data_IF_225296475961
#
_entry.id   IF_225296475961
#
_cell.length_a   1.000
_cell.length_b   1.000
_cell.length_c   1.000
_cell.angle_alpha   90.00
_cell.angle_beta   90.00
_cell.angle_gamma   90.00
#
_symmetry.space_group_name_H-M   'P 1'
#
loop_
_entity.id
_entity.type
_entity.pdbx_description
1 polymer ?
#
# COMPACT_ATOMS: atom_id res chain seq x y z
N UNK A 1 -1.17 -9.02 -0.90
CA UNK A 1 0.52 -9.27 -0.08
C UNK A 1 0.52 -10.82 1.05
N UNK A 2 1.64 -10.00 1.67
CA UNK A 2 2.36 -11.69 2.67
C UNK A 2 1.84 -11.66 3.57
N UNK A 3 0.70 -10.76 4.18
CA UNK A 3 -0.05 -11.18 5.59
C UNK A 3 0.93 -10.08 6.88
N UNK A 4 1.58 -9.50 6.16
CA UNK A 4 1.91 -8.46 7.55
C UNK A 4 1.53 -7.47 8.39
N UNK A 5 0.82 -6.41 7.59
CA UNK A 5 -0.28 -5.97 8.23
C UNK A 5 -1.71 -6.40 8.79
N UNK A 6 -1.74 -7.61 7.87
CA UNK A 6 -2.77 -8.42 8.21
C UNK A 6 -2.60 -8.82 9.68
N UNK A 7 -2.00 -9.47 10.04
CA UNK A 7 -1.23 -9.87 11.46
C UNK A 7 -1.30 -8.89 12.49
N UNK A 8 -0.71 -7.68 12.02
CA UNK A 8 -0.96 -6.45 12.70
C UNK A 8 -2.63 -6.02 13.40
N UNK A 9 -3.16 -5.88 11.94
CA UNK A 9 -4.78 -5.96 12.55
C UNK A 9 -5.52 -6.90 12.78
N UNK A 10 -5.09 -8.11 12.64
CA UNK A 10 -5.28 -9.02 13.75
C UNK A 10 -5.59 -9.52 15.22
N UNK A 11 -4.07 -8.80 15.81
CA UNK A 11 -3.82 -8.46 16.89
C UNK A 11 -4.95 -7.32 17.48
N UNK A 12 -5.45 -6.72 16.87
CA UNK A 12 -6.71 -5.97 17.69
C UNK A 12 -7.53 -6.63 17.74
N UNK A 13 -8.19 -8.62 17.35
CA UNK A 13 -9.30 -8.55 17.37
C UNK A 13 -10.65 -8.67 16.78
N UNK A 14 -10.59 -8.34 15.39
CA UNK A 14 -11.50 -8.00 15.05
C UNK A 14 -12.82 -8.98 15.47
N UNK A 15 -13.69 -8.35 14.71
CA UNK A 15 -14.80 -10.17 14.93
C UNK A 15 -14.63 -10.95 13.69
N UNK A 16 -14.22 -10.32 12.78
CA UNK A 16 -13.55 -11.02 11.41
C UNK A 16 -12.42 -10.60 10.82
N UNK A 17 -11.81 -11.20 9.87
CA UNK A 17 -11.39 -10.66 8.97
C UNK A 17 -10.79 -11.44 7.89
N UNK A 18 -11.01 -10.12 6.31
CA UNK A 18 -10.78 -10.90 5.20
C UNK A 18 -10.03 -10.07 4.30
N UNK A 19 -8.49 -11.11 3.94
CA UNK A 19 -7.93 -10.37 3.16
C UNK A 19 -8.04 -10.65 2.23
N UNK A 20 -8.00 -9.96 1.09
CA UNK A 20 -8.08 -10.33 -0.72
C UNK A 20 -6.44 -9.82 -1.14
N UNK A 21 -6.34 -11.01 -1.83
CA UNK A 21 -4.93 -10.70 -2.84
C UNK A 21 -5.24 -11.55 -3.96
N UNK A 22 -4.69 -10.87 -5.20
CA UNK A 22 -5.19 -11.89 -6.96
C UNK A 22 -3.93 -12.57 -6.77
N UNK A 23 -2.75 -12.80 -5.99
CA UNK A 23 -1.39 -13.64 -6.44
C UNK A 23 -1.43 -14.70 -5.21
N UNK A 24 -2.37 -16.15 -5.80
CA UNK A 24 -2.47 -16.99 -4.93
C UNK A 24 -1.31 -17.50 -4.44
N UNK A 25 0.12 -17.28 -4.41
CA UNK A 25 1.09 -17.65 -3.74
C UNK A 25 1.15 -16.51 -2.29
N UNK A 26 1.21 -15.43 -2.78
CA UNK A 26 1.05 -14.57 -1.56
C UNK A 26 -0.07 -14.92 -0.52
N UNK A 27 -1.30 -14.83 -1.23
CA UNK A 27 -2.41 -15.49 -0.36
C UNK A 27 -2.03 -16.56 0.43
N UNK A 28 -1.35 -17.58 -0.17
CA UNK A 28 -1.26 -18.85 0.66
C UNK A 28 -0.11 -18.26 2.24
N UNK A 29 1.00 -17.72 1.45
CA UNK A 29 2.15 -16.86 2.72
C UNK A 29 0.94 -16.55 3.58
N UNK A 30 -0.22 -15.63 3.16
CA UNK A 30 -0.15 -15.01 4.46
C UNK A 30 -1.23 -15.84 4.83
N UNK A 31 -2.04 -16.96 4.34
CA UNK A 31 -2.70 -18.25 5.12
C UNK A 31 -2.25 -18.58 6.31
N UNK A 32 -0.71 -18.33 5.49
CA UNK A 32 0.32 -19.79 7.24
C UNK A 32 0.83 -18.83 7.65
N UNK A 33 0.69 -17.27 7.73
CA UNK A 33 1.22 -16.44 8.67
C UNK A 33 0.62 -15.76 9.54
N UNK A 34 -0.83 -15.27 9.46
CA UNK A 34 -1.91 -15.00 10.44
C UNK A 34 -2.42 -16.18 11.45
N UNK A 35 -2.12 -15.94 12.05
CA UNK A 35 -2.79 -16.73 13.28
C UNK A 35 -3.91 -16.64 13.57
N UNK A 36 -4.71 -16.13 13.20
CA UNK A 36 -5.99 -15.62 14.13
C UNK A 36 -7.35 -16.71 13.35
N UNK A 37 -7.68 -17.56 14.05
CA UNK A 37 -9.02 -18.29 13.92
C UNK A 37 -10.03 -18.13 13.08
N UNK A 38 -10.18 -15.93 13.21
CA UNK A 38 -11.71 -15.72 12.71
C UNK A 38 -11.11 -15.07 11.31
N UNK A 39 -9.64 -15.12 10.63
CA UNK A 39 -9.11 -14.78 9.56
C UNK A 39 -9.75 -15.45 8.19
N UNK A 40 -9.80 -15.06 7.10
CA UNK A 40 -10.00 -15.82 5.95
C UNK A 40 -9.33 -14.60 5.18
N UNK A 41 -9.11 -15.80 4.25
CA UNK A 41 -7.79 -15.34 3.02
C UNK A 41 -8.14 -15.74 1.84
N UNK A 42 -8.46 -14.80 1.00
CA UNK A 42 -9.37 -15.34 -0.70
C UNK A 42 -8.71 -14.86 -1.82
N UNK A 43 -8.48 -15.59 -2.96
CA UNK A 43 -8.00 -15.04 -3.88
C UNK A 43 -8.83 -14.97 -5.10
N UNK A 44 -8.54 -13.38 -5.06
CA UNK A 44 -9.27 -12.22 -5.67
C UNK A 44 -9.11 -11.18 -6.08
N UNK A 45 -9.27 -10.86 -7.20
CA UNK A 45 -9.39 -9.44 -8.10
C UNK A 45 -9.62 -8.09 -6.96
N UNK A 46 -9.19 -7.48 -5.96
CA UNK A 46 -9.98 -6.14 -5.19
C UNK A 46 -10.77 -5.17 -6.14
N UNK A 47 -10.78 -5.37 -7.18
CA UNK A 47 -11.66 -4.39 -8.26
C UNK A 47 -13.18 -5.23 -8.25
N UNK A 48 -13.05 -6.42 -7.56
CA UNK A 48 -14.20 -7.67 -7.93
C UNK A 48 -14.05 -8.71 -6.67
N UNK A 49 -14.04 -8.52 -5.43
CA UNK A 49 -13.54 -9.12 -4.01
C UNK A 49 -14.66 -9.97 -3.82
N UNK A 50 -15.36 -10.32 -4.55
CA UNK A 50 -16.85 -11.19 -4.44
C UNK A 50 -17.66 -10.90 -2.91
N UNK A 51 -16.77 -10.20 -2.22
CA UNK A 51 -18.05 -10.03 -1.08
C UNK A 51 -19.10 -9.19 -1.26
N UNK A 52 -20.20 -9.88 -0.37
CA UNK A 52 -21.31 -9.24 -0.08
C UNK A 52 -21.47 -7.44 0.06
N UNK A 53 -22.70 -6.59 -0.28
CA UNK A 53 -22.48 -5.35 -0.55
C UNK A 53 -22.63 -5.39 1.31
N UNK A 54 -21.86 -3.78 1.56
CA UNK A 54 -22.32 -3.53 3.19
C UNK A 54 -21.46 -4.66 4.07
N UNK A 55 -20.40 -5.68 3.19
CA UNK A 55 -19.95 -6.53 4.34
C UNK A 55 -19.08 -5.93 5.44
N UNK A 56 -18.15 -5.17 5.54
CA UNK A 56 -17.10 -4.60 6.05
C UNK A 56 -17.35 -3.36 6.55
N UNK A 57 -17.01 -2.96 8.11
CA UNK A 57 -17.07 -1.67 8.70
C UNK A 57 -15.62 -1.35 8.49
N UNK A 58 -14.41 -1.99 8.00
CA UNK A 58 -13.30 -1.08 7.81
C UNK A 58 -12.42 -2.03 6.83
N UNK A 59 -11.87 -0.92 5.95
CA UNK A 59 -11.45 -1.95 4.65
C UNK A 59 -10.33 -1.23 4.59
N UNK A 60 -9.01 -1.49 4.15
CA UNK A 60 -7.39 -0.75 3.86
C UNK A 60 -6.92 -1.34 2.90
N UNK A 61 -6.06 -0.76 2.43
CA UNK A 61 -5.40 -1.10 1.07
C UNK A 61 -3.92 -0.41 1.46
N UNK A 62 -3.07 -1.24 1.40
CA UNK A 62 -1.41 -0.82 1.31
C UNK A 62 -0.69 -1.44 0.28
N UNK A 63 -0.17 0.11 -0.42
CA UNK A 63 0.97 -0.12 -1.35
C UNK A 63 0.76 -0.83 -2.53
N UNK A 64 -0.43 -0.73 -2.77
CA UNK A 64 -1.06 -1.58 -4.27
C UNK A 64 -1.77 -1.01 -5.19
N UNK A 65 -2.93 0.18 -5.10
CA UNK A 65 -3.17 1.57 -6.07
C UNK A 65 -1.82 2.41 -6.74
N UNK A 66 -0.81 2.43 -5.74
CA UNK A 66 0.19 2.97 -6.94
C UNK A 66 0.78 2.47 -8.33
N UNK A 67 0.47 1.59 -7.73
CA UNK A 67 0.76 0.40 -8.74
C UNK A 67 0.00 -0.15 -9.90
N UNK A 68 -1.21 0.63 -9.96
CA UNK A 68 -2.58 0.11 -10.74
C UNK A 68 -2.43 1.32 -11.81
N UNK A 69 -3.20 1.33 -13.04
CA UNK A 69 -3.96 2.32 -13.65
C UNK A 69 -5.06 3.35 -13.09
N UNK A 70 -4.99 4.47 -13.99
CA UNK A 70 -5.86 5.04 -12.81
C UNK A 70 -7.86 4.50 -13.07
N UNK A 71 -7.64 3.68 -14.24
CA UNK A 71 -9.43 3.02 -14.67
C UNK A 71 -9.50 1.74 -13.35
N UNK A 72 -8.06 1.21 -13.20
CA UNK A 72 -8.10 0.10 -12.08
C UNK A 72 -8.45 0.34 -10.59
N UNK A 73 -7.69 1.62 -10.34
CA UNK A 73 -7.32 2.51 -9.02
C UNK A 73 -8.76 3.09 -8.69
N UNK A 74 -9.81 3.29 -9.61
CA UNK A 74 -11.17 3.62 -9.80
C UNK A 74 -12.18 2.83 -9.09
N UNK A 75 -12.00 1.27 -9.75
CA UNK A 75 -12.76 0.25 -9.41
C UNK A 75 -12.55 -0.74 -8.61
N UNK A 76 -11.32 -0.49 -8.07
CA UNK A 76 -10.67 -0.95 -6.80
C UNK A 76 -11.41 -0.16 -5.73
N UNK A 77 -11.07 1.19 -5.61
CA UNK A 77 -12.02 2.30 -4.67
C UNK A 77 -13.72 2.24 -4.27
N UNK A 78 -13.70 2.17 -5.80
CA UNK A 78 -15.52 1.81 -5.96
C UNK A 78 -15.87 0.55 -5.32
N UNK A 79 -15.25 -0.93 -5.19
CA UNK A 79 -15.51 -2.29 -4.73
C UNK A 79 -15.13 -1.76 -3.55
N UNK A 80 -14.36 -1.39 -2.68
CA UNK A 80 -14.11 -0.85 -1.08
C UNK A 80 -15.59 0.32 -0.81
N UNK A 81 -15.93 1.10 -1.87
CA UNK A 81 -16.75 1.65 -1.17
C UNK A 81 -18.45 0.73 -1.16
N UNK A 82 -18.60 -0.17 -2.09
CA UNK A 82 -19.42 -1.18 -2.03
C UNK A 82 -19.84 -1.79 -0.99
N UNK A 83 -18.35 -2.74 -0.42
CA UNK A 83 -18.19 -3.43 0.39
C UNK A 83 -18.44 -3.07 1.88
N UNK A 84 -18.25 -1.91 1.89
CA UNK A 84 -18.57 -1.10 3.59
C UNK A 84 -19.78 -0.91 3.96
N UNK A 85 -20.00 -1.00 5.03
CA UNK A 85 -21.19 -0.38 5.53
C UNK A 85 -21.49 1.29 5.69
N UNK A 86 -22.26 1.76 5.53
CA UNK A 86 -22.91 2.90 5.86
C UNK A 86 -22.38 3.53 7.09
N UNK A 87 -21.43 4.60 7.19
CA UNK A 87 -20.27 5.12 8.33
C UNK A 87 -19.32 4.72 8.07
N UNK A 88 -19.02 3.44 7.69
CA UNK A 88 -17.49 2.12 7.32
C UNK A 88 -17.02 3.26 7.05
N UNK A 89 -15.51 2.81 7.23
CA UNK A 89 -13.88 3.72 7.19
C UNK A 89 -12.85 2.79 6.08
N UNK A 90 -12.06 3.51 5.17
CA UNK A 90 -11.18 3.13 3.92
C UNK A 90 -9.75 4.03 4.12
N UNK A 91 -9.29 2.68 4.57
CA UNK A 91 -7.59 3.47 5.17
C UNK A 91 -6.71 3.20 3.62
N UNK A 92 -5.84 4.19 2.99
CA UNK A 92 -5.11 3.73 1.78
C UNK A 92 -3.55 4.11 2.39
N UNK A 93 -2.57 3.80 2.31
CA UNK A 93 -1.16 3.98 2.58
C UNK A 93 -0.66 3.68 1.36
N UNK A 94 -0.06 4.89 0.44
CA UNK A 94 0.23 4.65 -0.56
C UNK A 94 1.63 5.95 -0.79
N UNK A 95 2.53 5.47 -2.12
CA UNK A 95 2.94 6.87 -2.31
C UNK A 95 2.60 8.02 -2.60
N UNK A 96 3.04 9.41 -1.80
CA UNK A 96 2.52 10.89 -2.27
C UNK A 96 3.76 11.34 -2.92
N UNK A 97 2.78 11.95 -3.92
CA UNK A 97 3.69 13.34 -4.47
C UNK A 97 3.69 14.84 -3.88
N UNK A 98 4.88 15.61 -3.79
CA UNK A 98 4.26 16.92 -2.53
C UNK A 98 5.40 17.76 -3.41
N UNK A 99 4.82 19.32 -3.48
CA UNK A 99 4.06 19.78 -3.38
C UNK A 99 2.68 18.98 -4.04
N UNK A 100 1.42 19.68 -4.06
CA UNK A 100 0.65 19.36 -5.02
C UNK A 100 0.51 20.32 -6.72
N UNK A 101 1.23 21.05 -6.04
CA UNK A 101 1.36 22.31 -7.20
C UNK A 101 3.06 21.98 -8.17
N UNK A 102 3.29 20.52 -7.70
CA UNK A 102 4.57 19.58 -8.81
C UNK A 102 4.18 20.00 -10.22
N UNK A 103 5.19 20.17 -10.87
CA UNK A 103 4.89 20.18 -12.51
C UNK A 103 4.76 18.77 -13.02
N UNK A 104 4.33 18.68 -14.28
CA UNK A 104 3.75 17.32 -15.00
C UNK A 104 5.67 16.48 -15.47
N UNK A 105 6.76 17.86 -15.60
CA UNK A 105 7.81 17.13 -16.07
C UNK A 105 8.14 16.72 -15.03
N UNK A 106 8.08 17.20 -13.96
CA UNK A 106 8.90 16.60 -12.21
C UNK A 106 8.32 15.03 -12.25
N UNK A 107 6.77 15.30 -12.29
CA UNK A 107 6.11 14.00 -12.69
C UNK A 107 6.27 12.73 -13.48
N UNK A 108 6.17 12.97 -14.26
CA UNK A 108 6.37 12.05 -15.08
C UNK A 108 8.08 11.93 -15.22
N UNK A 109 9.23 12.48 -14.82
CA UNK A 109 10.81 11.94 -14.83
C UNK A 109 10.57 10.84 -13.37
N UNK A 110 9.61 11.38 -12.06
CA UNK A 110 9.88 10.93 -10.93
C UNK A 110 8.88 9.27 -11.52
N UNK A 111 7.99 9.13 -12.18
CA UNK A 111 7.03 8.22 -12.77
C UNK A 111 8.31 6.75 -13.49
N UNK A 112 8.69 7.66 -14.53
CA UNK A 112 9.95 6.83 -15.44
C UNK A 112 11.09 5.93 -14.64
N UNK A 113 11.47 6.92 -13.29
CA UNK A 113 12.94 6.72 -13.06
C UNK A 113 12.15 5.40 -11.80
N UNK A 114 10.72 5.49 -11.16
CA UNK A 114 10.17 4.59 -10.48
C UNK A 114 9.97 3.31 -10.75
N UNK A 115 9.15 3.40 -11.85
CA UNK A 115 9.03 1.98 -12.73
C UNK A 115 10.08 1.50 -12.72
N UNK A 116 10.76 1.99 -13.18
CA UNK A 116 12.50 1.49 -13.96
C UNK A 116 12.97 0.59 -12.19
N UNK A 117 13.14 1.66 -11.61
CA UNK A 117 14.20 1.04 -10.53
C UNK A 117 13.07 -0.35 -9.35
N UNK A 118 11.59 -0.26 -9.43
CA UNK A 118 10.84 -0.94 -9.20
C UNK A 118 10.13 -2.33 -9.65
N UNK A 119 10.08 -1.97 -11.39
CA UNK A 119 9.77 -2.81 -12.36
C UNK A 119 8.60 -3.15 -12.57
N UNK A 120 7.73 -2.20 -11.87
CA UNK A 120 5.98 -2.71 -11.85
C UNK A 120 5.65 -0.47 -12.39
N UNK A 121 5.00 -0.50 -12.86
CA UNK A 121 4.29 0.85 -13.18
C UNK A 121 3.81 1.71 -12.26
N UNK A 122 4.66 2.57 -11.45
CA UNK A 122 4.38 2.94 -10.71
C UNK A 122 3.69 4.29 -10.92
N UNK A 123 2.48 5.05 -10.22
CA UNK A 123 1.66 6.27 -10.65
C UNK A 123 1.39 6.79 -9.13
N UNK A 124 2.37 7.11 -8.74
CA UNK A 124 2.17 7.87 -7.52
C UNK A 124 1.26 8.80 -7.64
N UNK A 125 0.53 9.59 -6.55
CA UNK A 125 -0.92 10.64 -6.92
C UNK A 125 -0.21 12.33 -6.06
N UNK A 126 -0.73 13.06 -6.30
CA UNK A 126 -0.72 14.16 -5.35
C UNK A 126 -1.55 13.73 -4.00
N UNK A 127 -1.66 14.71 -2.99
CA UNK A 127 -2.99 14.66 -1.81
C UNK A 127 -3.96 15.01 -2.26
N UNK A 128 -4.08 16.02 -3.38
CA UNK A 128 -5.07 16.69 -3.54
C UNK A 128 -5.61 15.94 -4.98
N UNK A 129 -4.89 14.93 -5.70
CA UNK A 129 -5.47 13.93 -6.59
C UNK A 129 -5.90 12.57 -5.90
N UNK A 130 -5.08 12.36 -4.87
CA UNK A 130 -5.92 10.77 -4.12
C UNK A 130 -7.32 11.62 -3.34
N UNK A 131 -7.37 12.55 -3.07
CA UNK A 131 -8.44 12.70 -2.01
C UNK A 131 -9.59 13.18 -3.18
N UNK A 132 -9.72 13.69 -4.30
CA UNK A 132 -10.39 13.82 -5.54
C UNK A 132 -10.73 12.58 -5.98
N UNK A 133 -9.77 11.37 -6.48
CA UNK A 133 -10.01 10.39 -6.42
C UNK A 133 -11.45 9.39 -5.25
N UNK A 134 -10.73 9.54 -4.21
CA UNK A 134 -11.65 9.08 -3.24
C UNK A 134 -13.18 9.72 -3.12
N UNK A 135 -12.98 10.75 -3.04
CA UNK A 135 -14.38 12.04 -3.30
C UNK A 135 -15.10 11.15 -4.56
N UNK A 136 -15.05 10.95 -5.33
CA UNK A 136 -14.99 10.75 -7.24
C UNK A 136 -15.68 9.71 -6.78
N UNK A 137 -16.05 8.97 -6.15
CA UNK A 137 -15.96 7.39 -5.64
C UNK A 137 -17.31 7.45 -4.28
N UNK A 138 -17.88 8.52 -3.54
CA UNK A 138 -18.60 8.83 -2.82
C UNK A 138 -17.88 9.12 -1.54
N UNK A 139 -16.62 8.92 -1.18
CA UNK A 139 -16.12 8.88 -0.15
C UNK A 139 -16.05 10.39 0.55
N UNK A 140 -15.90 10.54 1.84
CA UNK A 140 -15.33 11.77 2.87
C UNK A 140 -14.02 11.86 3.15
N UNK A 141 -13.04 12.39 2.32
CA UNK A 141 -11.87 12.09 3.12
C UNK A 141 -11.91 13.08 4.55
N UNK A 142 -11.52 12.31 6.14
CA UNK A 142 -11.19 12.51 7.11
C UNK A 142 -9.89 13.06 7.43
N UNK A 143 -9.05 12.17 6.95
CA UNK A 143 -7.89 12.73 7.92
C UNK A 143 -6.93 12.31 6.33
N UNK A 144 -5.26 12.67 6.68
CA UNK A 144 -4.29 12.64 6.02
C UNK A 144 -3.16 12.87 6.81
N UNK A 145 -2.26 11.75 6.45
CA UNK A 145 -1.09 12.01 7.32
C UNK A 145 -0.21 11.68 6.32
N UNK A 146 1.34 12.72 6.38
CA UNK A 146 2.30 12.40 5.82
C UNK A 146 3.01 11.78 6.18
N UNK A 147 4.34 11.18 6.13
CA UNK A 147 5.82 10.55 6.46
C UNK A 147 6.69 10.27 5.40
N UNK A 148 7.80 10.80 5.82
CA UNK A 148 9.00 10.24 5.10
C UNK A 148 9.28 9.72 4.51
N UNK A 149 9.40 8.99 3.12
CA UNK A 149 10.17 7.55 2.65
C UNK A 149 11.00 7.16 3.00
N UNK A 150 10.74 6.62 4.33
CA UNK A 150 11.97 5.81 5.03
C UNK A 150 11.74 4.36 4.88
N UNK A 151 11.69 3.35 4.06
CA UNK A 151 11.23 1.92 3.98
C UNK A 151 12.71 1.50 3.70
N UNK A 152 13.51 1.79 3.32
CA UNK A 152 14.91 1.17 2.97
C UNK A 152 15.60 1.69 4.27
N UNK A 153 15.89 2.65 4.98
CA UNK A 153 16.55 2.91 6.09
C UNK A 153 16.65 2.61 7.24
N UNK A 154 17.96 2.09 7.24
CA UNK A 154 18.52 1.06 8.44
C UNK A 154 17.06 0.82 9.94
N UNK A 155 17.41 2.63 10.21
CA UNK A 155 16.83 2.86 11.69
C UNK A 155 15.13 1.95 11.40
N UNK A 156 14.46 2.36 10.62
CA UNK A 156 13.37 2.04 10.42
C UNK A 156 13.01 0.51 9.95
N UNK A 157 13.73 -0.49 9.63
CA UNK A 157 13.64 -1.93 9.34
C UNK A 157 14.19 -2.19 10.24
N UNK A 158 15.09 -1.78 11.64
CA UNK A 158 15.04 -2.07 12.97
C UNK A 158 13.99 -2.05 13.56
N UNK A 159 13.37 -0.90 13.37
CA UNK A 159 11.99 -0.35 14.44
C UNK A 159 10.86 -1.66 13.63
N UNK A 160 10.50 -1.70 12.19
CA UNK A 160 9.44 -2.53 11.89
C UNK A 160 9.93 -4.01 12.04
N UNK A 161 11.03 -4.53 11.72
CA UNK A 161 11.29 -5.76 11.91
C UNK A 161 12.27 -6.88 12.88
N UNK A 162 12.79 -5.72 13.56
CA UNK A 162 13.75 -6.29 14.88
C UNK A 162 15.01 -6.32 14.22
N UNK A 163 15.99 -6.16 15.06
CA UNK A 163 18.04 -6.70 14.65
C UNK A 163 17.96 -8.06 14.07
N UNK A 164 17.69 -9.22 14.73
CA UNK A 164 17.75 -9.93 14.01
C UNK A 164 17.38 -10.55 12.79
N UNK A 165 16.27 -9.80 12.07
CA UNK A 165 15.71 -9.93 11.10
C UNK A 165 16.23 -9.04 10.28
N UNK A 166 17.18 -7.99 10.27
CA UNK A 166 17.70 -7.29 9.52
C UNK A 166 18.95 -7.63 9.27
N UNK A 167 19.58 -8.10 10.03
CA UNK A 167 20.90 -9.14 10.13
C UNK A 167 20.37 -10.28 9.22
N UNK A 168 19.64 -11.04 9.34
CA UNK A 168 19.49 -11.97 7.98
C UNK A 168 19.10 -11.09 6.98
N UNK A 169 18.88 -9.76 6.77
CA UNK A 169 18.79 -9.04 5.13
C UNK A 169 19.91 -8.35 4.93
N UNK A 170 20.59 -8.27 5.88
CA UNK A 170 22.30 -7.84 5.52
C UNK A 170 22.92 -9.14 4.94
N UNK A 171 22.95 -10.61 5.49
CA UNK A 171 23.15 -11.29 5.09
C UNK A 171 22.57 -11.85 3.55
N UNK A 172 21.68 -11.69 3.53
CA UNK A 172 21.12 -12.20 1.82
C UNK A 172 21.75 -11.01 1.02
N UNK A 173 21.91 -9.80 1.41
CA UNK A 173 21.94 -8.89 0.77
C UNK A 173 23.58 -9.03 -0.05
N UNK A 174 24.35 -9.68 1.25
CA UNK A 174 25.92 -10.05 1.26
C UNK A 174 25.71 -10.85 -0.09
N UNK A 175 25.28 -11.93 0.38
CA UNK A 175 25.00 -13.15 -0.36
C UNK A 175 24.84 -13.33 -2.07
N UNK A 176 23.80 -12.26 -1.90
CA UNK A 176 23.01 -12.07 -3.75
C UNK A 176 23.61 -10.54 -4.10
N UNK A 177 24.37 -10.88 -5.14
CA UNK A 177 25.06 -8.97 -5.92
C UNK A 177 23.45 -8.29 -6.44
N UNK A 178 23.01 -9.02 -7.19
CA UNK A 178 21.89 -8.70 -7.95
C UNK A 178 21.25 -8.00 -7.19
N UNK A 179 20.55 -8.60 -5.80
CA UNK A 179 19.38 -7.87 -5.04
C UNK A 179 19.83 -7.07 -4.33
N UNK A 180 21.73 -6.86 -4.03
CA UNK A 180 22.20 -5.35 -3.38
C UNK A 180 22.19 -4.82 -4.30
N UNK A 181 22.28 -4.72 -5.19
CA UNK A 181 22.51 -3.53 -6.48
C UNK A 181 21.15 -2.73 -6.80
N UNK A 182 20.11 -3.59 -6.68
CA UNK A 182 18.43 -3.68 -6.57
C UNK A 182 18.28 -2.31 -5.41
N UNK A 183 18.46 -2.86 -4.35
CA UNK A 183 17.85 -2.19 -3.29
C UNK A 183 18.97 -0.76 -3.26
N UNK A 184 20.17 -0.73 -3.59
CA UNK A 184 20.94 0.62 -3.70
C UNK A 184 20.30 1.45 -4.84
N UNK A 185 20.45 0.87 -5.91
CA UNK A 185 19.33 1.86 -6.74
C UNK A 185 17.54 1.85 -6.36
N UNK A 186 17.41 1.24 -5.61
CA UNK A 186 15.69 1.71 -5.13
C UNK A 186 16.09 3.22 -4.00
N UNK A 187 17.09 2.76 -3.29
CA UNK A 187 17.65 3.83 -2.01
C UNK A 187 17.91 5.17 -2.66
N UNK A 188 18.72 4.79 -4.14
CA UNK A 188 19.18 5.68 -4.27
C UNK A 188 18.23 6.79 -4.80
N UNK A 189 17.15 6.14 -5.44
CA UNK A 189 15.98 6.90 -6.43
C UNK A 189 15.34 7.34 -5.88
N UNK A 190 14.42 6.74 -4.17
CA UNK A 190 14.03 7.45 -3.14
C UNK A 190 14.81 8.83 -2.40
N UNK A 191 15.63 8.50 -2.21
CA UNK A 191 16.69 9.96 -1.82
C UNK A 191 16.63 11.29 -2.58
N UNK A 192 16.72 10.70 -4.49
CA UNK A 192 16.95 11.69 -5.15
C UNK A 192 15.95 12.36 -4.90
N UNK A 193 14.40 11.63 -4.98
CA UNK A 193 13.25 12.03 -5.12
C UNK A 193 12.80 12.78 -3.74
N UNK A 194 12.97 12.70 -2.39
CA UNK A 194 12.56 12.96 -1.11
C UNK A 194 11.90 13.86 -1.07
N UNK A 195 12.92 14.92 -2.07
CA UNK A 195 11.40 16.24 -1.78
C UNK A 195 10.21 16.29 -2.44
N UNK A 196 10.11 15.54 -3.30
CA UNK A 196 8.82 15.13 -4.48
C UNK A 196 8.12 14.11 -3.77
N UNK A 197 8.80 12.93 -3.06
CA UNK A 197 8.19 11.53 -2.63
C UNK A 197 7.78 11.62 -1.15
N UNK A 198 6.57 11.22 -0.74
CA UNK A 198 6.58 10.88 0.42
C UNK A 198 5.66 9.95 0.76
N UNK A 199 5.40 8.95 2.22
CA UNK A 199 4.35 7.92 2.24
C UNK A 199 3.00 9.07 2.53
N UNK A 200 2.18 8.75 1.79
CA UNK A 200 0.77 9.54 2.22
C UNK A 200 -0.15 8.18 2.60
N UNK A 201 -0.90 8.50 4.23
CA UNK A 201 -1.88 7.95 4.51
C UNK A 201 -3.35 8.47 4.62
N UNK A 202 -4.10 8.00 4.03
CA UNK A 202 -5.50 8.82 4.01
C UNK A 202 -6.74 7.81 4.25
N UNK A 203 -7.08 8.41 5.49
CA UNK A 203 -9.12 7.49 5.81
C UNK A 203 -9.69 8.61 5.41
N UNK A 204 -10.76 7.84 5.00
CA UNK A 204 -12.38 8.51 4.18
C UNK A 204 -13.35 7.76 4.69
N UNK A 205 -14.24 7.89 5.20
CA UNK A 205 -15.74 7.42 5.65
C UNK A 205 -16.34 7.31 4.39
N UNK A 206 -17.66 6.15 4.10
CA UNK A 206 -18.54 6.26 3.61
C UNK A 206 -19.81 6.48 4.63
N UNK A 207 -20.24 7.80 3.48
CA UNK A 207 -21.51 8.33 4.62
C UNK A 207 -22.64 7.54 4.75
#
# INVERSE_FOLDING_TARGET
GLGFTANIACGYRPKSYTGVDLNDQAATIARKRIKYDKAKIINANAAQSTLPDAYADRVYGEAMLTMQPLDQKKAIIAEAFRILKSGGYYGIHELGIKPDEVSEEIKEDLFKELSETIRVHARPMTTAEWTALLEEQGFKVIKVEHNPMLLLERSRMIQDEGWLRVLLVTFNLLRFPEIRKRVKKMKACFRKHQENLDAVAIIAQKP
#
